data_IF_934378085045
#
_entry.id   IF_934378085045
#
_cell.length_a   1.000
_cell.length_b   1.000
_cell.length_c   1.000
_cell.angle_alpha   90.00
_cell.angle_beta   90.00
_cell.angle_gamma   90.00
#
_symmetry.space_group_name_H-M   'P 1'
#
loop_
_entity.id
_entity.type
_entity.pdbx_description
1 polymer ?
#
# COMPACT_ATOMS: atom_id res chain seq x y z
N UNK A 1 16.84 -10.79 19.95
CA UNK A 1 15.76 -12.11 21.02
C UNK A 1 13.95 -11.93 20.59
N UNK A 2 14.02 -12.71 19.54
CA UNK A 2 12.37 -12.46 19.14
C UNK A 2 11.63 -12.40 20.27
N UNK A 3 10.41 -11.74 20.13
CA UNK A 3 9.17 -11.20 21.03
C UNK A 3 8.17 -12.16 20.31
N UNK A 4 7.38 -12.71 21.47
CA UNK A 4 5.68 -12.83 21.07
C UNK A 4 4.83 -12.15 21.13
N UNK A 5 3.82 -12.04 20.09
CA UNK A 5 2.96 -10.86 20.12
C UNK A 5 1.60 -12.43 20.26
N UNK A 6 0.58 -11.80 21.24
CA UNK A 6 -0.42 -12.74 20.93
C UNK A 6 -1.89 -11.67 21.20
N UNK A 7 -2.39 -12.03 19.81
CA UNK A 7 -3.73 -11.25 20.05
C UNK A 7 -4.55 -12.14 20.06
N UNK A 8 -6.01 -11.08 20.82
CA UNK A 8 -7.31 -12.09 20.21
C UNK A 8 -8.27 -11.13 19.26
N UNK A 9 -8.71 -12.19 18.94
CA UNK A 9 -9.14 -11.47 17.57
C UNK A 9 -10.78 -12.55 17.35
N UNK A 10 -11.97 -11.54 17.03
CA UNK A 10 -13.35 -12.55 16.69
C UNK A 10 -13.09 -13.23 15.69
N UNK A 11 -13.46 -14.45 15.69
CA UNK A 11 -13.52 -15.32 14.51
C UNK A 11 -13.87 -15.02 13.20
N UNK A 12 -14.67 -13.97 12.57
CA UNK A 12 -14.89 -13.42 11.43
C UNK A 12 -13.27 -12.67 11.24
N UNK A 13 -13.03 -11.64 12.04
CA UNK A 13 -11.71 -10.91 11.33
C UNK A 13 -10.41 -12.08 11.52
N UNK A 14 -10.01 -13.04 12.25
CA UNK A 14 -9.39 -14.48 12.34
C UNK A 14 -9.49 -15.09 10.49
N UNK A 15 -11.02 -15.50 9.57
CA UNK A 15 -10.78 -15.67 9.02
C UNK A 15 -10.69 -14.91 7.89
N UNK A 16 -11.13 -13.95 7.45
CA UNK A 16 -10.20 -12.87 7.22
C UNK A 16 -9.29 -12.47 6.57
N UNK A 17 -8.09 -12.53 8.28
CA UNK A 17 -6.75 -12.28 7.51
C UNK A 17 -6.45 -13.71 7.05
N UNK A 18 -6.70 -14.62 7.56
CA UNK A 18 -6.15 -15.97 7.18
C UNK A 18 -7.00 -15.88 5.73
N UNK A 19 -7.88 -15.77 5.21
CA UNK A 19 -8.12 -15.89 3.64
C UNK A 19 -7.32 -14.58 2.93
N UNK A 20 -6.74 -13.97 3.49
CA UNK A 20 -5.57 -12.66 2.44
C UNK A 20 -4.03 -13.05 3.09
N UNK A 21 -4.06 -13.79 4.00
CA UNK A 21 -2.58 -14.31 3.73
C UNK A 21 -2.24 -16.08 2.92
N UNK A 22 -3.27 -16.57 3.17
CA UNK A 22 -3.03 -17.43 2.08
C UNK A 22 -3.42 -17.31 0.67
N UNK A 23 -3.98 -16.20 0.23
CA UNK A 23 -4.08 -15.12 -0.97
C UNK A 23 -2.90 -14.74 -1.67
N UNK A 24 -1.73 -14.13 -0.40
CA UNK A 24 -0.56 -13.34 -0.53
C UNK A 24 0.21 -14.33 -0.49
N UNK A 25 -0.02 -15.98 -0.26
CA UNK A 25 1.03 -16.97 -0.18
C UNK A 25 1.93 -16.99 0.98
N UNK A 26 1.78 -16.41 1.94
CA UNK A 26 2.63 -16.08 3.31
C UNK A 26 1.48 -16.62 4.72
N UNK A 27 2.45 -16.56 5.98
CA UNK A 27 1.99 -17.32 7.06
C UNK A 27 1.07 -15.90 7.73
N UNK A 28 0.20 -16.22 8.82
CA UNK A 28 -1.08 -15.29 9.38
C UNK A 28 0.40 -14.59 9.97
N UNK A 29 1.02 -14.92 10.53
CA UNK A 29 2.16 -14.33 11.36
C UNK A 29 2.88 -13.38 10.70
N UNK A 30 3.37 -13.36 9.49
CA UNK A 30 4.05 -12.41 8.52
C UNK A 30 3.17 -11.81 7.43
N UNK A 31 1.82 -12.04 7.28
CA UNK A 31 1.31 -11.20 6.77
C UNK A 31 0.21 -10.07 7.93
N UNK A 32 0.36 -10.58 8.93
CA UNK A 32 0.43 -9.12 10.22
C UNK A 32 1.24 -8.82 10.29
N UNK A 33 2.56 -9.14 10.20
CA UNK A 33 4.00 -8.26 10.55
C UNK A 33 3.85 -7.02 9.79
N UNK A 34 4.15 -7.72 8.62
CA UNK A 34 4.49 -6.61 7.09
C UNK A 34 3.09 -6.13 6.36
N UNK A 35 2.18 -6.17 7.04
CA UNK A 35 1.23 -5.23 6.67
C UNK A 35 1.10 -4.26 8.13
N UNK A 36 1.45 -4.40 9.23
CA UNK A 36 1.39 -3.89 10.20
C UNK A 36 3.17 -2.68 9.85
N UNK A 37 4.26 -3.68 9.29
CA UNK A 37 5.09 -2.39 8.97
C UNK A 37 4.79 -1.17 7.96
N UNK A 38 4.23 -1.81 6.84
CA UNK A 38 3.61 -0.91 5.72
C UNK A 38 2.96 0.03 6.12
N UNK A 39 1.60 -0.16 7.17
CA UNK A 39 1.30 0.56 7.91
C UNK A 39 1.68 2.01 8.55
N UNK A 40 2.56 1.54 9.10
CA UNK A 40 3.31 2.20 10.34
C UNK A 40 4.25 3.50 8.75
N UNK A 41 5.11 2.86 7.93
CA UNK A 41 5.61 3.49 6.82
C UNK A 41 5.07 4.83 6.21
N UNK A 42 3.66 4.23 5.64
CA UNK A 42 2.44 4.81 4.99
C UNK A 42 2.18 6.29 6.25
N UNK A 43 2.15 6.07 6.81
CA UNK A 43 1.26 6.81 7.92
C UNK A 43 2.44 7.33 8.84
N UNK A 44 3.57 7.17 8.87
CA UNK A 44 4.52 7.35 10.44
C UNK A 44 5.20 8.34 9.65
N UNK A 45 5.81 8.30 8.30
CA UNK A 45 7.14 8.90 7.82
C UNK A 45 6.45 10.03 6.38
N UNK A 46 5.16 10.15 6.33
CA UNK A 46 4.62 11.65 5.35
C UNK A 46 4.72 12.61 6.47
N UNK A 47 6.59 13.97 5.96
CA UNK A 47 6.30 14.82 6.91
C UNK A 47 5.87 15.90 5.83
N UNK A 48 4.70 16.89 7.07
CA UNK A 48 3.79 17.57 6.16
C UNK A 48 4.77 18.53 5.44
N UNK A 49 5.81 18.83 5.11
CA UNK A 49 7.02 20.15 4.35
C UNK A 49 6.73 18.93 3.51
N UNK A 50 7.23 17.58 3.14
CA UNK A 50 7.54 16.79 1.53
C UNK A 50 6.01 16.73 0.99
N UNK A 51 4.96 16.41 1.71
CA UNK A 51 3.79 16.77 1.22
C UNK A 51 2.83 17.57 0.35
N UNK A 52 3.83 18.89 1.09
CA UNK A 52 3.49 20.16 0.73
C UNK A 52 4.45 20.45 0.16
N UNK A 53 5.63 20.17 -0.67
CA UNK A 53 6.52 20.29 -1.23
C UNK A 53 5.95 19.53 -2.46
N UNK A 54 5.72 18.11 -2.54
CA UNK A 54 4.65 17.61 -3.52
C UNK A 54 3.67 17.90 -3.92
N UNK A 55 2.32 18.53 -3.31
CA UNK A 55 0.99 19.30 -3.51
C UNK A 55 1.50 20.40 -4.05
N UNK A 56 2.47 21.36 -4.15
CA UNK A 56 3.04 22.46 -5.00
C UNK A 56 3.78 22.01 -5.91
N UNK A 57 4.47 20.99 -6.46
CA UNK A 57 5.44 20.59 -7.32
C UNK A 57 4.44 20.90 -8.78
N UNK A 58 4.09 22.06 -9.17
CA UNK A 58 3.38 22.31 -10.29
C UNK A 58 3.97 20.68 -11.53
N UNK A 59 5.02 21.03 -12.19
CA UNK A 59 5.83 20.45 -12.79
C UNK A 59 5.17 18.61 -12.80
N UNK A 60 5.17 18.43 -11.85
CA UNK A 60 5.16 16.47 -11.32
C UNK A 60 3.58 16.39 -11.66
N UNK A 61 2.82 17.27 -10.98
CA UNK A 61 1.43 17.22 -10.93
C UNK A 61 0.75 17.00 -12.27
N UNK A 62 1.53 18.05 -13.31
CA UNK A 62 1.07 18.12 -14.81
C UNK A 62 1.42 16.71 -15.38
N UNK A 63 2.37 16.23 -15.06
CA UNK A 63 2.80 15.28 -15.84
C UNK A 63 2.26 13.57 -15.04
N UNK A 64 1.84 13.83 -13.68
CA UNK A 64 0.66 12.67 -13.18
C UNK A 64 -0.75 12.54 -14.00
N UNK A 65 -0.82 14.17 -14.16
CA UNK A 65 -2.65 14.16 -14.66
C UNK A 65 -2.32 14.03 -16.18
N UNK A 66 -0.85 14.07 -16.72
CA UNK A 66 -0.96 13.79 -18.42
C UNK A 66 -0.74 12.28 -18.08
N UNK A 67 -0.48 11.61 -17.47
CA UNK A 67 0.08 9.88 -17.63
C UNK A 67 -1.86 9.55 -17.79
N UNK A 68 -2.09 10.00 -16.56
CA UNK A 68 -3.71 9.55 -16.18
C UNK A 68 -4.65 9.24 -17.31
N UNK A 69 -4.40 10.62 -18.18
CA UNK A 69 -4.87 10.90 -19.46
C UNK A 69 -5.03 10.09 -20.68
N UNK A 70 -3.47 9.77 -20.74
CA UNK A 70 -3.11 8.87 -21.66
C UNK A 70 -2.98 7.66 -21.89
N UNK A 71 -3.24 6.88 -20.22
CA UNK A 71 -3.59 5.35 -20.33
C UNK A 71 -5.11 5.31 -20.35
N UNK A 72 -6.21 6.32 -20.26
CA UNK A 72 -7.30 6.53 -20.59
C UNK A 72 -7.39 6.69 -21.92
N UNK A 73 -6.83 6.94 -22.19
CA UNK A 73 -6.62 7.04 -23.91
C UNK A 73 -6.33 5.95 -24.40
N UNK A 74 -5.95 4.44 -23.84
CA UNK A 74 -4.84 3.80 -24.01
C UNK A 74 -3.63 3.82 -25.21
N UNK A 75 -2.60 5.29 -25.06
CA UNK A 75 -2.00 5.31 -25.85
C UNK A 75 -0.51 4.94 -25.22
N UNK A 76 0.12 3.99 -26.42
CA UNK A 76 1.00 3.51 -25.55
C UNK A 76 0.91 1.95 -25.48
N UNK A 77 -0.73 1.22 -26.13
CA UNK A 77 -1.09 0.17 -26.15
C UNK A 77 0.22 -0.71 -27.18
N UNK A 78 0.57 -2.09 -26.61
CA UNK A 78 1.12 -2.51 -27.81
C UNK A 78 0.37 -2.85 -29.12
N UNK A 79 1.13 -2.49 -30.32
CA UNK A 79 0.05 -3.10 -31.27
C UNK A 79 0.77 -4.24 -31.72
N UNK A 80 -0.01 -5.18 -32.12
CA UNK A 80 -0.33 -6.21 -32.65
C UNK A 80 -0.02 -6.11 -33.99
#
# INVERSE_FOLDING_TARGET
MSKTVTLRLDDKIYKRFKKLAEEDNRSLSNFIETSTLRYIEEHGYVDDFEMDEIRNNRSLNLSIKKGLKDAALKKGKFVE
#
